data_IF_645586821644
#
_entry.id   IF_645586821644
#
_cell.length_a   1.000
_cell.length_b   1.000
_cell.length_c   1.000
_cell.angle_alpha   90.00
_cell.angle_beta   90.00
_cell.angle_gamma   90.00
#
_symmetry.space_group_name_H-M   'P 1'
#
loop_
_entity.id
_entity.type
_entity.pdbx_description
1 polymer ?
#
# COMPACT_ATOMS: atom_id res chain seq x y z
N UNK A 1 36.62 41.77 -27.19
CA UNK A 1 35.68 41.10 -25.87
C UNK A 1 34.63 40.17 -26.67
N UNK A 2 33.53 40.55 -27.30
CA UNK A 2 33.16 39.43 -28.27
C UNK A 2 33.27 37.84 -28.09
N UNK A 3 34.83 37.79 -28.21
CA UNK A 3 34.68 36.10 -28.24
C UNK A 3 34.94 35.52 -26.97
N UNK A 4 35.27 36.11 -25.84
CA UNK A 4 35.35 35.78 -24.46
C UNK A 4 33.62 36.14 -24.10
N UNK A 5 32.75 36.56 -24.49
CA UNK A 5 31.66 36.88 -24.02
C UNK A 5 31.11 35.37 -24.62
N UNK A 6 31.33 35.21 -26.02
CA UNK A 6 30.62 33.47 -26.54
C UNK A 6 31.00 32.22 -25.82
N UNK A 7 32.54 32.56 -25.76
CA UNK A 7 33.11 31.17 -24.33
C UNK A 7 32.11 31.67 -23.13
N UNK A 8 32.52 32.02 -22.66
CA UNK A 8 31.48 32.13 -21.57
C UNK A 8 29.83 31.80 -21.87
N UNK A 9 29.23 32.00 -22.67
CA UNK A 9 28.18 32.07 -23.39
C UNK A 9 27.79 30.31 -22.99
N UNK A 10 28.98 29.83 -23.84
CA UNK A 10 28.92 28.54 -24.25
C UNK A 10 29.19 27.74 -23.45
N UNK A 11 29.90 28.10 -22.19
CA UNK A 11 30.28 27.21 -20.99
C UNK A 11 29.00 27.21 -20.54
N UNK A 12 28.40 28.52 -20.16
CA UNK A 12 27.46 28.41 -19.14
C UNK A 12 25.95 27.70 -19.97
N UNK A 13 26.05 27.45 -21.16
CA UNK A 13 24.91 26.51 -21.74
C UNK A 13 25.34 25.21 -21.61
N UNK A 14 26.35 25.01 -21.63
CA UNK A 14 26.85 23.51 -21.21
C UNK A 14 26.66 23.24 -19.99
N UNK A 15 26.86 23.55 -18.93
CA UNK A 15 26.76 23.86 -17.03
C UNK A 15 25.41 23.96 -17.33
N UNK A 16 24.29 24.57 -17.60
CA UNK A 16 23.33 24.56 -17.44
C UNK A 16 21.88 23.27 -18.29
N UNK A 17 22.48 22.74 -19.19
CA UNK A 17 22.06 22.00 -19.95
C UNK A 17 22.71 20.66 -18.93
N UNK A 18 23.69 20.24 -19.03
CA UNK A 18 24.05 19.53 -17.92
C UNK A 18 23.34 19.05 -16.87
N UNK A 19 23.30 20.59 -16.08
CA UNK A 19 22.39 20.51 -15.03
C UNK A 19 20.92 19.96 -15.18
N UNK A 20 20.40 20.42 -16.14
CA UNK A 20 18.82 20.11 -16.13
C UNK A 20 18.66 18.70 -16.87
N UNK A 21 19.75 18.05 -17.53
CA UNK A 21 19.69 16.83 -18.21
C UNK A 21 20.22 15.97 -16.61
N UNK A 22 20.51 16.29 -15.89
CA UNK A 22 21.06 15.43 -14.36
C UNK A 22 19.76 15.35 -13.62
N UNK A 23 18.85 16.37 -13.42
CA UNK A 23 17.73 16.67 -12.69
C UNK A 23 16.58 15.79 -13.45
N UNK A 24 16.45 16.03 -14.89
CA UNK A 24 15.72 14.79 -15.80
C UNK A 24 15.80 13.51 -15.37
N UNK A 25 17.14 12.92 -15.12
CA UNK A 25 17.89 12.00 -15.50
C UNK A 25 17.06 11.34 -14.12
N UNK A 26 17.70 12.06 -13.15
CA UNK A 26 17.71 11.44 -11.87
C UNK A 26 16.39 11.60 -11.53
N UNK A 27 15.24 12.05 -11.62
CA UNK A 27 13.98 12.30 -11.68
C UNK A 27 13.85 10.88 -12.22
N UNK A 28 13.79 10.27 -13.19
CA UNK A 28 13.10 9.38 -13.58
C UNK A 28 14.11 7.84 -13.30
N UNK A 29 15.58 7.74 -13.27
CA UNK A 29 15.74 6.69 -12.59
C UNK A 29 15.27 6.84 -10.93
N UNK A 30 15.18 7.82 -10.37
CA UNK A 30 14.41 7.72 -9.05
C UNK A 30 12.63 7.14 -8.72
N UNK A 31 12.03 7.52 -9.76
CA UNK A 31 10.77 6.97 -10.46
C UNK A 31 10.93 5.41 -10.38
N UNK A 32 11.70 4.82 -11.26
CA UNK A 32 12.13 3.47 -11.38
C UNK A 32 12.49 2.98 -10.15
N UNK A 33 13.28 3.58 -9.31
CA UNK A 33 13.71 2.97 -8.57
C UNK A 33 12.34 2.87 -7.09
N UNK A 34 11.75 4.01 -6.90
CA UNK A 34 10.75 4.06 -6.30
C UNK A 34 9.13 3.04 -6.53
N UNK A 35 9.32 2.80 -8.02
CA UNK A 35 8.57 2.02 -8.30
C UNK A 35 8.64 0.00 -8.07
N UNK A 36 9.96 0.28 -7.73
CA UNK A 36 10.92 -1.18 -7.74
C UNK A 36 10.64 -1.52 -6.18
N UNK A 37 11.36 -0.66 -5.18
CA UNK A 37 11.07 -0.47 -4.00
C UNK A 37 9.89 -0.34 -3.45
N UNK A 38 8.80 -0.06 -4.09
CA UNK A 38 7.03 0.15 -3.18
C UNK A 38 6.81 -1.61 -3.90
N UNK A 39 7.27 -1.46 -5.04
CA UNK A 39 6.93 -3.24 -5.36
C UNK A 39 7.07 -4.01 -4.10
N UNK A 40 8.70 -4.13 -4.09
CA UNK A 40 9.09 -4.71 -2.53
C UNK A 40 8.98 -5.25 -1.47
N UNK A 41 8.53 -3.64 -1.30
CA UNK A 41 7.96 -3.53 0.14
C UNK A 41 6.73 -4.01 0.37
N UNK A 42 5.67 -3.53 -0.84
CA UNK A 42 4.41 -3.93 -0.44
C UNK A 42 4.15 -5.28 -0.50
N UNK A 43 5.06 -6.32 -1.74
CA UNK A 43 4.96 -8.21 -2.14
C UNK A 43 5.75 -8.17 -0.63
N UNK A 44 6.18 -8.11 0.16
CA UNK A 44 7.02 -8.66 1.61
C UNK A 44 5.46 -8.92 2.02
N UNK A 45 5.86 -10.54 2.75
CA UNK A 45 4.67 -10.82 3.96
C UNK A 45 5.40 -10.30 5.10
N UNK A 46 4.32 -10.12 6.53
CA UNK A 46 4.48 -9.58 7.39
C UNK A 46 5.60 -9.86 8.65
N UNK A 47 6.22 -11.40 7.91
CA UNK A 47 6.94 -12.28 8.89
C UNK A 47 8.65 -11.74 7.65
N UNK A 48 8.76 -11.62 6.70
CA UNK A 48 9.42 -11.67 5.63
C UNK A 48 9.84 -9.74 5.56
N UNK A 49 9.58 -9.20 6.35
CA UNK A 49 9.30 -7.29 6.40
C UNK A 49 10.47 -7.32 7.53
N UNK A 50 9.63 -8.08 8.56
CA UNK A 50 10.61 -7.99 9.96
C UNK A 50 10.43 -8.69 11.02
N UNK A 51 11.14 -10.17 10.72
CA UNK A 51 11.20 -11.32 11.46
C UNK A 51 10.97 -11.10 13.53
N UNK A 52 12.03 -9.66 14.08
CA UNK A 52 12.00 -9.82 15.23
C UNK A 52 10.73 -8.72 15.41
N UNK A 53 9.85 -8.33 14.96
CA UNK A 53 8.64 -7.49 14.90
C UNK A 53 7.39 -8.97 14.53
N UNK A 54 7.36 -9.55 13.82
CA UNK A 54 6.81 -10.43 13.76
C UNK A 54 6.89 -11.24 15.04
N UNK A 55 7.63 -11.74 15.01
CA UNK A 55 7.97 -12.89 16.47
C UNK A 55 7.35 -12.39 17.52
N UNK A 56 7.74 -10.96 18.03
CA UNK A 56 7.44 -10.07 19.32
C UNK A 56 6.04 -9.85 19.48
N UNK A 57 5.23 -9.90 18.06
CA UNK A 57 3.62 -9.47 17.80
C UNK A 57 2.93 -11.07 18.12
N UNK A 58 3.15 -11.86 17.67
CA UNK A 58 2.74 -13.25 17.80
C UNK A 58 2.94 -13.87 18.94
N UNK A 59 3.72 -13.41 19.73
CA UNK A 59 3.85 -13.73 20.59
C UNK A 59 3.00 -13.35 22.21
N UNK A 60 2.76 -11.83 21.95
CA UNK A 60 1.85 -10.75 22.61
C UNK A 60 0.25 -11.65 22.18
N UNK A 61 0.03 -11.32 20.80
CA UNK A 61 -1.13 -12.11 20.30
C UNK A 61 -1.53 -13.62 21.08
N UNK A 62 -0.09 -14.50 21.23
CA UNK A 62 -0.83 -16.13 21.66
C UNK A 62 -0.81 -16.30 23.16
N UNK A 63 0.37 -15.36 23.98
CA UNK A 63 -0.03 -15.24 25.36
C UNK A 63 -0.75 -14.45 26.05
N UNK A 64 -1.14 -13.34 25.40
CA UNK A 64 -1.97 -12.54 26.33
C UNK A 64 -3.32 -12.34 25.66
N UNK A 65 -3.47 -11.94 24.40
CA UNK A 65 -4.94 -11.94 23.66
C UNK A 65 -5.79 -13.23 23.50
N UNK A 66 -4.92 -14.22 23.36
CA UNK A 66 -5.90 -15.15 22.57
C UNK A 66 -6.41 -16.38 24.02
N UNK A 67 -5.70 -15.71 25.48
CA UNK A 67 -6.86 -16.00 26.40
C UNK A 67 -7.59 -15.69 26.92
N UNK A 68 -7.83 -14.32 26.47
CA UNK A 68 -9.09 -13.41 26.88
C UNK A 68 -9.97 -13.38 26.08
N UNK A 69 -9.79 -13.97 24.92
CA UNK A 69 -10.26 -13.77 23.44
C UNK A 69 -11.29 -15.39 24.20
N UNK A 70 -10.33 -16.52 24.46
CA UNK A 70 -10.98 -17.54 25.16
C UNK A 70 -12.22 -17.71 26.06
N UNK A 71 -11.78 -16.44 27.14
CA UNK A 71 -12.85 -16.32 27.51
C UNK A 71 -14.17 -15.45 27.21
N UNK A 72 -13.61 -14.82 26.26
CA UNK A 72 -14.97 -14.11 25.68
C UNK A 72 -15.98 -14.83 24.55
N UNK A 73 -14.97 -16.10 24.21
CA UNK A 73 -15.85 -17.20 23.27
C UNK A 73 -16.41 -18.20 24.22
N UNK A 74 -16.24 -18.28 25.47
CA UNK A 74 -16.68 -19.14 25.98
C UNK A 74 -18.27 -18.03 26.51
N UNK A 75 -18.08 -17.13 27.19
CA UNK A 75 -19.16 -16.15 27.45
C UNK A 75 -20.61 -16.27 26.27
N UNK A 76 -19.69 -15.99 24.94
CA UNK A 76 -20.54 -15.60 23.97
C UNK A 76 -21.12 -17.22 23.71
N UNK A 77 -20.68 -18.04 23.77
CA UNK A 77 -21.32 -19.46 23.30
C UNK A 77 -22.56 -19.61 24.21
N UNK A 78 -21.87 -19.23 25.74
CA UNK A 78 -23.05 -19.78 27.02
C UNK A 78 -24.22 -19.09 26.75
N UNK A 79 -24.00 -17.29 25.97
CA UNK A 79 -25.36 -16.91 25.80
C UNK A 79 -26.16 -17.31 24.95
N UNK A 80 -25.32 -18.13 23.51
CA UNK A 80 -26.25 -18.47 22.71
C UNK A 80 -26.59 -19.64 23.03
N UNK A 81 -26.32 -20.51 23.96
CA UNK A 81 -26.79 -21.67 24.44
C UNK A 81 -28.09 -21.11 25.27
N UNK A 82 -28.42 -20.28 25.88
CA UNK A 82 -29.17 -19.87 26.81
C UNK A 82 -30.38 -19.18 25.82
N UNK A 83 -30.07 -18.17 25.14
CA UNK A 83 -31.10 -18.07 23.61
C UNK A 83 -31.85 -19.29 22.72
N UNK A 84 -30.92 -20.50 22.84
CA UNK A 84 -31.37 -21.50 22.02
C UNK A 84 -32.80 -22.06 22.56
N UNK A 85 -31.87 -21.91 24.20
CA UNK A 85 -32.95 -22.76 25.34
C UNK A 85 -34.56 -21.31 25.20
N UNK A 86 -34.12 -20.98 25.55
CA UNK A 86 -34.95 -19.44 25.41
C UNK A 86 -35.73 -19.15 24.57
N UNK A 87 -36.39 -19.26 23.43
CA UNK A 87 -36.47 -19.43 21.86
C UNK A 87 -37.89 -20.23 21.90
N UNK A 88 -37.68 -21.76 23.12
CA UNK A 88 -38.35 -22.63 22.90
C UNK A 88 -39.22 -22.92 24.00
N UNK A 89 -40.48 -22.46 23.93
CA UNK A 89 -41.72 -22.03 25.05
C UNK A 89 -41.73 -23.24 25.64
N UNK A 90 -41.21 -24.88 25.36
CA UNK A 90 -41.52 -26.03 25.83
C UNK A 90 -39.92 -26.65 26.04
N UNK A 91 -38.98 -26.98 27.22
CA UNK A 91 -38.51 -27.48 27.66
C UNK A 91 -38.40 -29.20 27.06
N UNK A 92 -40.07 -29.30 26.36
CA UNK A 92 -40.11 -30.88 26.36
C UNK A 92 -39.83 -31.13 25.06
N UNK A 93 -39.52 -30.42 24.39
CA UNK A 93 -39.21 -30.24 22.75
C UNK A 93 -38.01 -29.61 21.97
N UNK A 94 -36.93 -29.58 23.09
CA UNK A 94 -35.80 -30.03 22.65
C UNK A 94 -35.27 -31.03 21.90
N UNK A 95 -35.39 -30.52 20.57
CA UNK A 95 -34.56 -31.72 19.56
C UNK A 95 -32.91 -31.89 19.97
N UNK A 96 -32.66 -33.02 20.37
CA UNK A 96 -31.21 -33.40 20.29
C UNK A 96 -30.49 -32.85 19.33
N UNK A 97 -31.00 -33.12 17.75
CA UNK A 97 -30.39 -32.23 16.79
C UNK A 97 -30.05 -31.06 16.99
N UNK A 98 -30.57 -30.12 17.46
CA UNK A 98 -30.04 -28.85 17.90
C UNK A 98 -28.86 -28.42 19.09
N UNK A 99 -29.08 -29.34 20.13
CA UNK A 99 -28.06 -29.26 21.05
C UNK A 99 -26.47 -29.90 20.04
N UNK A 100 -26.80 -30.72 19.37
CA UNK A 100 -25.88 -31.20 18.20
C UNK A 100 -24.81 -29.96 17.49
N UNK A 101 -25.85 -29.04 16.90
CA UNK A 101 -25.61 -28.20 15.75
C UNK A 101 -24.69 -27.05 16.88
N UNK A 102 -25.20 -26.84 18.29
CA UNK A 102 -24.51 -25.84 19.35
C UNK A 102 -23.37 -26.37 19.65
N UNK A 103 -22.82 -27.66 19.38
CA UNK A 103 -21.85 -27.93 19.84
C UNK A 103 -21.26 -28.23 18.89
N UNK A 104 -21.39 -28.35 17.58
CA UNK A 104 -20.43 -28.28 16.60
C UNK A 104 -20.03 -26.75 16.16
N UNK A 105 -20.90 -26.04 16.58
CA UNK A 105 -20.75 -24.21 16.34
C UNK A 105 -19.47 -24.25 17.60
N UNK A 106 -19.98 -24.48 18.29
CA UNK A 106 -18.26 -23.95 19.51
C UNK A 106 -17.30 -24.89 19.14
N UNK A 107 -17.07 -25.98 18.72
CA UNK A 107 -15.83 -26.63 18.64
C UNK A 107 -15.28 -26.25 17.16
N UNK A 108 -16.13 -25.39 16.13
CA UNK A 108 -15.62 -24.98 15.05
C UNK A 108 -15.43 -23.87 15.78
N UNK A 109 -16.10 -23.10 16.28
CA UNK A 109 -15.59 -21.25 16.79
C UNK A 109 -14.13 -21.64 17.70
N UNK A 110 -13.94 -22.77 18.57
CA UNK A 110 -12.59 -22.89 19.43
C UNK A 110 -11.11 -23.21 18.40
N UNK A 111 -11.57 -24.26 17.02
CA UNK A 111 -10.46 -24.13 16.53
C UNK A 111 -10.50 -22.70 15.56
N UNK A 112 -11.43 -21.94 15.33
CA UNK A 112 -11.21 -20.64 14.30
C UNK A 112 -10.23 -19.59 15.55
N UNK A 113 -10.54 -19.39 16.56
CA UNK A 113 -10.02 -18.89 17.61
C UNK A 113 -8.46 -19.23 17.61
N UNK A 114 -8.19 -20.56 18.13
CA UNK A 114 -7.04 -20.84 18.54
C UNK A 114 -6.15 -20.79 17.37
N UNK A 115 -6.78 -21.35 16.43
CA UNK A 115 -5.75 -20.44 14.81
C UNK A 115 -5.96 -19.46 14.17
N UNK A 116 -6.23 -18.14 15.00
CA UNK A 116 -6.49 -17.06 14.59
C UNK A 116 -5.08 -16.09 13.61
N UNK A 117 -4.16 -16.67 14.36
CA UNK A 117 -3.40 -16.13 13.84
C UNK A 117 -2.88 -16.51 12.06
N UNK A 118 -2.72 -17.87 11.90
CA UNK A 118 -2.34 -18.26 10.84
C UNK A 118 -3.34 -18.29 9.82
N UNK A 119 -4.56 -18.13 10.43
CA UNK A 119 -5.81 -17.40 9.40
C UNK A 119 -5.85 -16.34 8.94
N UNK A 120 -5.06 -15.31 9.67
CA UNK A 120 -4.71 -14.25 9.26
C UNK A 120 -3.60 -13.85 8.21
N UNK A 121 -2.77 -14.74 8.59
CA UNK A 121 -1.43 -14.60 8.19
C UNK A 121 -2.06 -15.02 6.72
N UNK A 122 -2.40 -16.22 6.02
CA UNK A 122 -3.13 -16.62 5.56
C UNK A 122 -3.70 -15.98 4.76
N UNK A 123 -4.47 -14.71 4.93
CA UNK A 123 -4.79 -13.74 4.33
C UNK A 123 -4.36 -12.75 3.69
N UNK A 124 -3.16 -12.28 4.21
CA UNK A 124 -2.18 -11.41 3.67
C UNK A 124 -1.35 -12.27 2.85
N UNK A 125 -1.03 -13.77 3.01
CA UNK A 125 -0.10 -14.25 2.12
C UNK A 125 -0.50 -14.11 0.68
N UNK A 126 -2.19 -14.35 0.91
CA UNK A 126 -3.03 -14.82 -0.42
C UNK A 126 -3.17 -13.06 -1.40
N UNK A 127 -3.42 -11.97 -0.47
CA UNK A 127 -3.33 -10.76 -0.96
C UNK A 127 -2.07 -10.37 -1.58
N UNK A 128 -0.93 -10.93 -1.15
CA UNK A 128 0.47 -10.30 -1.72
C UNK A 128 0.94 -11.83 -3.05
N UNK A 129 0.21 -12.57 -2.81
CA UNK A 129 0.49 -13.57 -4.10
C UNK A 129 -0.35 -12.65 -5.54
N UNK A 130 -1.44 -11.82 -5.52
CA UNK A 130 -1.55 -11.30 -6.16
C UNK A 130 -1.13 -9.81 -6.35
N UNK A 131 -0.60 -9.50 -5.28
CA UNK A 131 0.36 -7.96 -5.37
C UNK A 131 1.49 -8.43 -6.03
N UNK A 132 2.06 -9.46 -6.06
CA UNK A 132 3.46 -9.80 -6.46
C UNK A 132 2.89 -10.23 -8.37
N UNK A 133 1.84 -11.06 -8.19
CA UNK A 133 1.66 -11.00 -9.30
C UNK A 133 1.48 -9.94 -10.23
N UNK A 134 0.55 -8.81 -9.72
CA UNK A 134 0.48 -7.90 -10.68
C UNK A 134 1.96 -6.88 -10.88
N UNK A 135 2.46 -6.82 -9.87
CA UNK A 135 3.64 -6.18 -9.79
C UNK A 135 4.67 -6.76 -11.43
N UNK A 136 4.56 -8.42 -11.56
CA UNK A 136 5.64 -8.92 -12.87
C UNK A 136 4.72 -7.81 -13.73
N UNK A 137 3.44 -8.09 -13.93
CA UNK A 137 2.31 -7.27 -15.20
C UNK A 137 3.12 -6.04 -15.20
N UNK A 138 3.05 -5.11 -14.42
CA UNK A 138 3.46 -3.84 -14.14
C UNK A 138 4.81 -3.71 -14.72
N UNK A 139 6.42 -4.30 -14.17
CA UNK A 139 6.78 -3.92 -14.28
C UNK A 139 7.68 -4.03 -16.13
N UNK A 140 6.78 -5.25 -16.10
CA UNK A 140 7.34 -5.47 -17.87
C UNK A 140 6.88 -4.33 -19.07
N UNK A 141 5.55 -3.64 -18.19
CA UNK A 141 4.89 -2.19 -18.95
C UNK A 141 5.39 -1.05 -18.69
N UNK A 142 5.98 -0.79 -17.85
CA UNK A 142 6.25 0.61 -16.94
C UNK A 142 7.66 0.84 -16.84
N UNK A 143 8.60 0.27 -17.38
CA UNK A 143 9.76 0.65 -17.63
C UNK A 143 10.10 1.84 -18.32
N UNK A 144 10.27 2.60 -17.98
CA UNK A 144 10.97 3.80 -18.47
C UNK A 144 12.00 3.72 -19.16
N UNK A 145 12.27 3.67 -20.56
CA UNK A 145 13.38 3.54 -21.55
C UNK A 145 13.53 5.05 -22.03
N UNK A 146 14.54 5.53 -21.09
CA UNK A 146 14.95 7.10 -21.43
C UNK A 146 15.94 7.45 -22.79
N UNK A 147 16.94 6.23 -22.73
CA UNK A 147 17.78 6.25 -23.61
C UNK A 147 17.42 6.95 -25.10
N UNK A 148 16.55 6.71 -26.12
CA UNK A 148 16.10 7.32 -27.13
C UNK A 148 15.59 8.65 -26.97
N UNK A 149 14.94 9.21 -25.71
CA UNK A 149 14.75 10.44 -25.75
C UNK A 149 16.02 11.98 -25.20
N UNK A 150 17.03 10.89 -24.40
CA UNK A 150 17.60 11.87 -23.93
C UNK A 150 18.97 12.62 -24.73
N UNK A 151 18.83 12.57 -25.78
CA UNK A 151 20.10 12.65 -26.79
C UNK A 151 19.09 13.93 -27.77
N UNK A 152 17.63 13.52 -28.09
CA UNK A 152 16.87 14.54 -28.19
C UNK A 152 16.40 15.72 -27.64
N UNK A 153 16.50 15.63 -26.35
CA UNK A 153 16.24 16.32 -25.27
C UNK A 153 17.50 17.24 -25.22
N UNK A 154 18.66 16.65 -25.11
CA UNK A 154 19.55 17.74 -25.08
C UNK A 154 20.04 18.58 -26.76
N UNK A 155 19.53 17.59 -27.63
CA UNK A 155 19.98 18.49 -28.76
C UNK A 155 18.75 20.12 -28.77
N UNK A 156 17.64 19.58 -28.52
CA UNK A 156 16.66 20.61 -28.32
C UNK A 156 16.76 22.07 -27.18
N UNK A 157 17.82 21.20 -25.79
CA UNK A 157 18.18 22.54 -25.05
C UNK A 157 19.39 22.76 -25.07
N UNK A 158 20.13 22.75 -26.23
CA UNK A 158 21.11 23.49 -26.52
C UNK A 158 20.83 24.40 -27.43
N UNK A 159 19.78 24.35 -28.53
CA UNK A 159 19.35 25.26 -29.44
C UNK A 159 19.04 26.32 -28.36
N UNK A 160 18.55 26.25 -27.49
CA UNK A 160 17.41 27.65 -26.43
C UNK A 160 18.87 28.49 -25.90
N UNK A 161 18.05 30.02 -25.95
CA UNK A 161 18.89 31.03 -25.34
C UNK A 161 19.09 30.58 -23.63
N UNK A 162 20.41 31.03 -23.19
CA UNK A 162 21.00 31.17 -22.07
C UNK A 162 19.96 31.26 -20.53
N UNK A 163 18.94 32.48 -21.26
CA UNK A 163 18.15 32.83 -20.10
C UNK A 163 16.91 31.92 -19.71
N UNK A 164 16.54 31.31 -21.12
CA UNK A 164 15.48 29.81 -20.92
C UNK A 164 15.73 28.97 -20.40
N UNK A 165 17.15 28.64 -20.97
CA UNK A 165 17.94 27.22 -19.91
C UNK A 165 18.25 27.74 -18.25
N UNK A 166 18.06 29.17 -18.05
CA UNK A 166 18.25 29.13 -16.55
C UNK A 166 17.04 29.39 -16.07
N UNK A 167 15.69 29.72 -16.42
CA UNK A 167 14.41 28.95 -16.35
C UNK A 167 14.28 27.92 -16.03
N UNK A 168 14.61 27.10 -17.18
CA UNK A 168 14.42 25.78 -17.08
C UNK A 168 15.22 24.74 -15.88
N UNK A 169 16.23 25.13 -15.91
CA UNK A 169 17.33 24.40 -14.62
C UNK A 169 16.50 25.02 -13.05
N UNK A 170 16.19 26.42 -12.84
CA UNK A 170 15.43 26.34 -11.45
C UNK A 170 14.07 25.53 -11.69
N UNK A 171 13.22 26.07 -12.32
CA UNK A 171 12.61 24.64 -12.71
C UNK A 171 12.68 23.27 -12.21
N UNK A 172 13.33 22.65 -13.03
CA UNK A 172 13.85 21.30 -12.76
C UNK A 172 14.31 21.05 -11.37
N UNK A 173 14.92 22.13 -10.68
CA UNK A 173 15.33 21.95 -9.14
C UNK A 173 14.08 21.99 -8.21
N UNK A 174 12.75 22.29 -8.77
CA UNK A 174 11.47 22.31 -7.96
C UNK A 174 10.91 20.69 -8.25
N UNK A 175 11.67 20.23 -9.03
CA UNK A 175 11.20 18.87 -9.45
C UNK A 175 11.84 17.67 -8.35
N UNK A 176 13.09 18.25 -8.17
CA UNK A 176 13.88 17.74 -7.35
C UNK A 176 13.20 17.56 -5.74
N UNK A 177 12.75 18.40 -5.37
CA UNK A 177 12.15 18.95 -4.35
C UNK A 177 10.77 18.52 -3.99
N UNK A 178 10.06 18.03 -4.94
CA UNK A 178 8.46 17.73 -5.34
C UNK A 178 9.08 15.75 -4.79
N UNK A 179 10.54 15.58 -5.62
CA UNK A 179 10.62 13.76 -5.16
C UNK A 179 11.24 13.34 -4.21
N UNK A 180 11.44 14.13 -3.45
CA UNK A 180 11.91 14.14 -2.25
C UNK A 180 10.36 13.56 -0.85
N UNK A 181 9.61 14.91 -1.44
CA UNK A 181 8.21 14.84 -0.95
C UNK A 181 7.63 13.38 -1.23
N UNK A 182 7.66 13.33 -2.70
CA UNK A 182 7.06 11.43 -2.83
C UNK A 182 7.92 10.56 -1.93
N UNK A 183 9.23 10.90 -1.85
CA UNK A 183 9.65 9.51 -1.38
C UNK A 183 9.58 9.31 0.41
N UNK A 184 9.08 10.35 1.13
CA UNK A 184 8.35 10.82 2.20
C UNK A 184 7.14 9.84 2.31
N UNK A 185 6.31 10.53 1.63
CA UNK A 185 5.13 9.96 1.21
C UNK A 185 4.85 8.68 1.00
N UNK A 186 5.68 7.85 0.18
CA UNK A 186 5.80 6.41 -0.24
C UNK A 186 6.37 5.87 1.04
N UNK A 187 7.28 5.91 2.01
CA UNK A 187 7.96 5.94 2.83
C UNK A 187 6.68 5.54 4.42
N UNK A 188 6.23 6.88 4.39
CA UNK A 188 4.80 7.26 5.65
C UNK A 188 3.71 5.80 5.30
N UNK A 189 3.58 5.60 3.94
CA UNK A 189 2.10 4.73 3.57
C UNK A 189 2.72 3.35 4.02
N UNK A 190 4.04 2.83 3.33
CA UNK A 190 4.53 1.35 3.40
C UNK A 190 4.59 1.24 4.41
N UNK A 191 5.43 2.15 5.31
CA UNK A 191 5.60 1.78 7.04
C UNK A 191 4.58 1.82 7.71
N UNK A 192 3.66 2.71 7.59
CA UNK A 192 2.11 2.68 8.03
C UNK A 192 1.27 1.68 8.09
N UNK A 193 1.26 1.72 6.78
CA UNK A 193 0.64 0.05 6.46
C UNK A 193 1.00 -1.20 7.36
N UNK A 194 2.44 -1.50 7.28
CA UNK A 194 2.85 -2.33 7.79
C UNK A 194 2.38 -2.47 9.05
N UNK A 195 3.09 -1.42 10.16
CA UNK A 195 2.51 -1.23 11.21
C UNK A 195 1.04 -1.69 11.71
N UNK A 196 -0.14 -0.75 10.70
CA UNK A 196 -1.50 -1.05 11.13
C UNK A 196 -1.66 -2.45 10.91
N UNK A 197 -0.87 -3.24 10.25
CA UNK A 197 -0.92 -4.81 9.83
C UNK A 197 -0.85 -5.75 11.45
N UNK A 198 0.53 -5.22 11.76
CA UNK A 198 0.85 -5.71 13.31
C UNK A 198 -0.11 -5.47 14.25
N UNK A 199 -1.01 -4.32 14.09
CA UNK A 199 -1.94 -3.37 15.20
C UNK A 199 -3.00 -4.83 15.58
N UNK A 200 -3.58 -4.55 13.93
CA UNK A 200 -4.59 -4.92 13.96
C UNK A 200 -4.83 -6.58 14.10
N UNK A 201 -3.75 -7.41 13.84
CA UNK A 201 -3.27 -8.71 13.95
C UNK A 201 -3.24 -9.06 15.28
N UNK A 202 -2.57 -8.41 15.87
CA UNK A 202 -2.08 -8.72 17.40
C UNK A 202 -3.58 -9.04 18.46
N UNK A 203 -4.58 -8.41 18.09
CA UNK A 203 -5.71 -8.28 18.64
C UNK A 203 -7.10 -9.17 17.68
N UNK A 204 -6.37 -10.14 16.87
CA UNK A 204 -7.14 -10.80 16.18
C UNK A 204 -8.03 -11.82 16.75
N UNK A 205 -7.47 -12.44 17.89
CA UNK A 205 -8.29 -13.27 18.62
C UNK A 205 -9.67 -12.80 19.21
N UNK A 206 -10.12 -11.43 19.54
CA UNK A 206 -11.00 -10.63 20.41
C UNK A 206 -12.38 -11.15 19.58
N UNK A 207 -11.66 -10.12 18.05
CA UNK A 207 -12.95 -10.05 17.13
C UNK A 207 -13.33 -11.93 16.33
N UNK A 208 -12.15 -12.30 16.56
CA UNK A 208 -12.78 -13.91 15.83
C UNK A 208 -13.92 -14.51 16.94
N UNK A 209 -13.65 -14.57 18.25
CA UNK A 209 -13.88 -15.21 19.33
C UNK A 209 -15.45 -14.54 19.24
N UNK A 210 -16.42 -13.04 18.38
CA UNK A 210 -17.39 -12.72 18.90
C UNK A 210 -17.67 -13.29 17.50
N UNK A 211 -17.16 -13.83 16.59
CA UNK A 211 -17.93 -13.99 15.21
C UNK A 211 -18.83 -14.82 14.94
N UNK A 212 -19.12 -15.86 16.24
CA UNK A 212 -20.04 -16.88 15.94
C UNK A 212 -20.87 -17.22 16.91
N UNK A 213 -20.68 -15.80 17.52
CA UNK A 213 -22.66 -15.09 18.46
C UNK A 213 -22.90 -14.83 17.60
N UNK A 214 -24.61 -14.94 17.63
CA UNK A 214 -25.80 -14.40 16.95
C UNK A 214 -26.01 -12.70 17.33
N UNK A 215 -25.75 -12.29 18.07
CA UNK A 215 -25.72 -10.89 18.34
C UNK A 215 -24.46 -10.05 17.97
N UNK A 216 -23.31 -10.74 18.58
CA UNK A 216 -21.81 -10.33 18.53
C UNK A 216 -21.05 -10.56 17.58
N UNK A 217 -21.87 -11.27 16.54
CA UNK A 217 -20.96 -11.60 14.91
C UNK A 217 -20.48 -11.03 14.18
N UNK A 218 -21.46 -9.73 14.42
CA UNK A 218 -21.30 -8.12 13.30
C UNK A 218 -19.97 -7.50 13.52
N UNK A 219 -19.25 -7.82 14.94
CA UNK A 219 -18.02 -7.15 15.04
C UNK A 219 -16.44 -7.85 14.85
N UNK A 220 -16.68 -9.12 14.41
CA UNK A 220 -15.80 -10.20 13.94
C UNK A 220 -16.22 -10.13 12.46
N UNK A 221 -17.12 -9.86 12.00
CA UNK A 221 -17.68 -9.81 10.49
C UNK A 221 -16.94 -8.76 10.20
N UNK A 222 -17.12 -7.29 10.45
CA UNK A 222 -16.45 -6.18 10.07
C UNK A 222 -14.74 -6.49 10.53
N UNK A 223 -14.82 -7.22 11.23
CA UNK A 223 -13.12 -6.84 11.92
C UNK A 223 -12.30 -8.20 10.57
N UNK A 224 -12.89 -9.14 9.94
CA UNK A 224 -12.47 -9.69 8.71
C UNK A 224 -12.71 -8.96 7.23
N UNK A 225 -13.74 -7.66 7.05
CA UNK A 225 -13.97 -7.16 6.02
C UNK A 225 -12.86 -6.22 6.30
N UNK A 226 -12.68 -5.35 7.53
CA UNK A 226 -11.37 -4.40 7.51
C UNK A 226 -10.14 -5.05 7.48
N UNK A 227 -9.93 -6.72 8.04
CA UNK A 227 -8.50 -7.22 7.18
C UNK A 227 -8.16 -7.08 5.92
N UNK A 228 -9.64 -8.02 5.25
CA UNK A 228 -9.34 -8.05 4.02
C UNK A 228 -9.35 -6.61 2.93
N UNK A 229 -9.98 -5.55 3.80
CA UNK A 229 -9.34 -4.26 2.82
C UNK A 229 -7.79 -3.81 3.06
N UNK A 230 -7.43 -4.41 4.40
CA UNK A 230 -5.94 -3.91 4.54
C UNK A 230 -5.07 -4.79 3.79
N UNK A 231 -5.22 -5.92 3.74
CA UNK A 231 -4.71 -6.96 2.67
C UNK A 231 -4.90 -6.56 1.36
N UNK A 232 -5.49 -6.23 0.78
CA UNK A 232 -5.70 -5.87 -0.72
C UNK A 232 -5.37 -4.32 -0.91
N UNK A 233 -5.08 -3.31 -0.13
CA UNK A 233 -4.46 -1.96 0.33
C UNK A 233 -3.47 -2.17 -0.64
N UNK A 234 -2.46 -3.22 -0.19
CA UNK A 234 -1.50 -2.83 -1.16
C UNK A 234 -1.49 -3.42 -3.04
N UNK A 235 -2.21 -3.94 -3.30
CA UNK A 235 -2.63 -4.04 -4.82
C UNK A 235 -3.11 -2.81 -5.40
N UNK A 236 -3.76 -1.97 -4.33
CA UNK A 236 -4.53 -0.55 -4.81
C UNK A 236 -3.08 0.33 -5.08
N UNK A 237 -2.09 0.16 -3.89
CA UNK A 237 -1.39 0.93 -4.07
C UNK A 237 -0.01 1.02 -5.38
N UNK A 238 0.22 -0.55 -5.43
CA UNK A 238 0.69 -0.94 -7.02
C UNK A 238 0.14 -0.69 -8.21
N UNK A 239 -1.20 -0.80 -8.12
CA UNK A 239 -1.76 -0.27 -9.00
C UNK A 239 -2.10 1.63 -9.78
N UNK A 240 -1.81 2.80 -8.37
CA UNK A 240 -1.01 3.74 -8.25
C UNK A 240 -0.28 4.18 -8.90
N UNK A 241 0.62 3.33 -8.56
CA UNK A 241 2.44 4.02 -9.08
C UNK A 241 2.34 3.61 -10.04
N UNK A 242 2.15 2.24 -10.85
CA UNK A 242 2.33 1.69 -12.40
C UNK A 242 1.21 3.22 -12.74
N UNK A 243 0.09 3.66 -12.79
CA UNK A 243 -0.68 4.69 -13.58
C UNK A 243 0.09 5.85 -13.34
N UNK A 244 0.87 6.42 -12.30
CA UNK A 244 1.77 7.29 -12.17
C UNK A 244 2.89 7.01 -12.87
N UNK A 245 3.65 5.74 -13.38
CA UNK A 245 4.27 5.29 -14.12
C UNK A 245 4.47 5.45 -15.58
N UNK A 246 3.13 4.87 -15.98
CA UNK A 246 2.40 5.35 -17.66
C UNK A 246 2.17 7.24 -17.77
N UNK A 247 1.72 7.69 -16.81
CA UNK A 247 1.55 9.20 -16.85
C UNK A 247 3.29 9.92 -17.19
N UNK A 248 3.92 9.52 -16.35
CA UNK A 248 5.37 10.43 -16.32
C UNK A 248 5.79 9.78 -17.73
N UNK A 249 5.53 8.73 -17.93
CA UNK A 249 6.42 8.00 -19.55
C UNK A 249 5.87 9.32 -20.77
N UNK A 250 4.52 9.35 -21.16
CA UNK A 250 3.98 10.31 -21.57
C UNK A 250 3.97 11.28 -21.80
N UNK A 251 4.44 12.00 -20.52
CA UNK A 251 4.99 13.09 -20.58
C UNK A 251 6.14 13.70 -21.68
N UNK A 252 7.10 12.47 -21.45
CA UNK A 252 8.46 12.83 -22.40
C UNK A 252 8.32 13.28 -23.96
N UNK A 253 7.15 12.84 -24.27
CA UNK A 253 6.37 13.09 -25.62
C UNK A 253 5.88 14.39 -26.12
N UNK A 254 5.96 15.23 -24.83
CA UNK A 254 5.58 16.68 -24.78
C UNK A 254 6.74 17.77 -25.21
N UNK A 255 6.73 18.26 -26.62
CA UNK A 255 7.66 19.49 -27.50
C UNK A 255 7.69 19.93 -26.45
N UNK A 256 7.10 20.39 -25.25
CA UNK A 256 7.63 21.74 -24.35
C UNK A 256 7.99 21.27 -22.83
N UNK A 257 9.49 21.66 -23.10
CA UNK A 257 10.24 21.20 -21.99
C UNK A 257 9.39 21.50 -20.79
N UNK A 258 8.95 22.72 -20.74
CA UNK A 258 8.69 23.58 -19.44
C UNK A 258 7.20 23.11 -18.82
N UNK A 259 6.53 23.08 -19.86
CA UNK A 259 5.04 22.01 -19.34
C UNK A 259 5.34 20.67 -19.00
N UNK A 260 6.20 19.85 -19.84
CA UNK A 260 6.26 18.51 -18.93
C UNK A 260 7.03 18.74 -17.40
N UNK A 261 8.02 19.54 -17.37
CA UNK A 261 8.30 19.35 -16.04
C UNK A 261 6.92 19.65 -14.93
N UNK A 262 6.16 20.89 -15.54
CA UNK A 262 5.30 21.26 -14.34
C UNK A 262 4.22 20.09 -14.18
N UNK A 263 3.77 19.50 -15.29
CA UNK A 263 3.16 18.23 -15.19
C UNK A 263 3.53 17.11 -14.57
N UNK A 264 5.03 16.88 -14.59
CA UNK A 264 5.78 15.94 -13.61
C UNK A 264 5.26 16.03 -12.20
N UNK A 265 5.56 17.60 -11.75
CA UNK A 265 5.28 17.62 -10.62
C UNK A 265 3.58 17.67 -9.95
N UNK A 266 3.33 17.79 -10.84
CA UNK A 266 1.23 17.86 -10.75
C UNK A 266 0.89 16.39 -10.63
N UNK A 267 1.81 15.42 -11.55
CA UNK A 267 1.48 14.04 -11.04
C UNK A 267 1.74 13.53 -9.90
N UNK A 268 3.09 14.03 -9.58
CA UNK A 268 3.68 13.57 -8.44
C UNK A 268 3.25 14.15 -6.96
N UNK A 269 2.44 15.38 -7.03
CA UNK A 269 1.54 15.75 -5.99
C UNK A 269 0.09 14.56 -5.99
N UNK A 270 -0.50 13.96 -7.21
CA UNK A 270 -1.31 13.96 -7.63
C UNK A 270 -1.35 12.06 -7.14
N UNK A 271 0.38 11.37 -7.20
CA UNK A 271 0.09 10.23 -6.72
C UNK A 271 0.22 10.49 -4.92
N UNK A 272 0.70 11.43 -4.64
CA UNK A 272 0.59 11.56 -2.67
C UNK A 272 -0.70 11.75 -1.98
N UNK A 273 -1.35 12.15 -3.18
CA UNK A 273 -2.88 12.36 -2.47
C UNK A 273 -3.77 11.04 -2.73
N UNK A 274 -3.88 10.16 -3.85
CA UNK A 274 -3.63 9.31 -4.19
C UNK A 274 -3.87 7.97 -3.59
N UNK A 275 -2.29 7.63 -2.99
CA UNK A 275 -1.39 6.84 -2.01
C UNK A 275 -2.38 7.08 -0.85
N UNK A 276 -2.57 8.44 -0.24
CA UNK A 276 -2.89 8.36 0.82
C UNK A 276 -4.52 8.19 1.05
N UNK A 277 -5.22 8.38 0.02
CA UNK A 277 -6.44 7.55 -0.31
C UNK A 277 -6.68 5.89 -0.28
N UNK A 278 -5.98 5.44 -0.72
CA UNK A 278 -5.75 4.35 -0.96
C UNK A 278 -6.62 3.18 0.25
N UNK A 279 -6.04 3.67 1.24
CA UNK A 279 -6.71 2.94 2.73
C UNK A 279 -8.20 3.16 2.92
N UNK A 280 -8.97 4.88 2.51
CA UNK A 280 -9.93 4.53 2.92
C UNK A 280 -10.82 3.71 1.48
N UNK A 281 -10.46 4.14 0.62
CA UNK A 281 -10.81 3.13 -1.16
C UNK A 281 -11.14 1.36 -0.30
N UNK A 282 -10.13 1.13 -0.11
CA UNK A 282 -10.55 0.25 0.20
C UNK A 282 -11.29 -0.57 1.24
N UNK A 283 -11.61 -0.17 2.00
CA UNK A 283 -12.13 0.22 3.73
C UNK A 283 -13.57 0.19 3.24
N UNK A 284 -13.75 1.27 1.62
CA UNK A 284 -15.16 1.48 1.10
C UNK A 284 -15.47 0.11 0.45
N UNK A 285 -14.60 -0.65 -0.56
CA UNK A 285 -14.62 -1.48 -1.34
C UNK A 285 -15.84 -2.89 -0.46
N UNK A 286 -14.49 -2.72 0.57
CA UNK A 286 -15.04 -4.51 1.91
C UNK A 286 -15.93 -3.55 2.30
N UNK A 287 -16.76 -2.54 2.56
CA UNK A 287 -17.95 -2.12 3.40
C UNK A 287 -17.41 -2.29 4.64
N UNK A 288 -16.05 -1.91 5.44
CA UNK A 288 -15.41 -1.97 6.67
C UNK A 288 -15.56 -0.70 7.16
N UNK A 289 -16.45 -0.47 8.18
CA UNK A 289 -16.35 0.34 9.00
C UNK A 289 -15.52 0.80 10.37
#
# INVERSE_FOLDING_TARGET
>A
MDLIWEKFTEWLKELLVGGIMDNLTGLFDNVNAKVAEAAGHIGSTPQAWNANIYSMIRSLSDNLILPIAGVILAFVMTLELIQLIADRNNLHDIDTWVFFKWVFKTAAAVLIVSNTWNIVMGVFEAAQSVVNSASGIIVGNTSINLADHIADLEARLLEMNVWTLLGLWLQSFVVGFTMWGLTICIFIIIYGRMIEIYLVTSIAPIPMATMMGKEWGGMGQNYLRSLLALAFQGFLIIICIAIYAVLVQNMLIDDNISTAIWLCMGYTVLLCFTLFKTSCLAKSIFNSH
#
